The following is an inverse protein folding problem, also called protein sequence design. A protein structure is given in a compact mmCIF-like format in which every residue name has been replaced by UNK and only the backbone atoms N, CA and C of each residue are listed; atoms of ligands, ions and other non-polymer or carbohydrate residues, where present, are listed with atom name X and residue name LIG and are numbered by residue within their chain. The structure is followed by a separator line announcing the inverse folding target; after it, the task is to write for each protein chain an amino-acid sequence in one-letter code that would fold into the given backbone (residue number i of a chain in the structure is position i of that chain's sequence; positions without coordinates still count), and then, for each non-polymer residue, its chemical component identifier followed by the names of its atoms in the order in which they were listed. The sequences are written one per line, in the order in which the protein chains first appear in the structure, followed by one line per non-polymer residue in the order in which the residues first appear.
data_IF_127979794624
#
_entry.id   IF_127979794624
#
_cell.length_a   1.000
_cell.length_b   1.000
_cell.length_c   1.000
_cell.angle_alpha   90.00
_cell.angle_beta   90.00
_cell.angle_gamma   90.00
#
_symmetry.space_group_name_H-M   'P 1'
#
loop_
_entity.id
_entity.type
_entity.pdbx_description
1 polymer ?
#
# COMPACT_ATOMS: atom_id res chain seq x y z
N UNK A 1 -10.66 -32.42 30.17
CA UNK A 1 -11.76 -32.33 29.59
C UNK A 1 -12.56 -31.63 29.77
N UNK A 2 -13.33 -31.60 31.70
CA UNK A 2 -14.13 -30.66 31.77
C UNK A 2 -13.95 -28.95 31.95
N UNK A 3 -12.47 -28.10 32.26
CA UNK A 3 -12.34 -26.92 31.99
C UNK A 3 -12.14 -26.79 30.51
N UNK A 4 -11.05 -27.89 29.53
CA UNK A 4 -11.47 -27.29 28.37
C UNK A 4 -13.14 -27.34 27.46
N UNK A 5 -14.02 -27.88 27.96
CA UNK A 5 -15.40 -27.85 27.84
C UNK A 5 -15.89 -26.69 27.94
N UNK A 6 -15.20 -26.26 29.68
CA UNK A 6 -15.78 -24.50 30.11
C UNK A 6 -14.98 -23.15 29.60
N UNK A 7 -14.14 -23.66 29.00
CA UNK A 7 -13.22 -22.64 28.57
C UNK A 7 -13.71 -22.47 26.87
N UNK A 8 -13.94 -23.50 26.32
CA UNK A 8 -14.73 -23.53 25.00
C UNK A 8 -15.82 -22.87 25.07
N UNK A 9 -16.87 -23.00 26.07
CA UNK A 9 -18.45 -22.53 26.38
C UNK A 9 -18.22 -20.72 26.66
N UNK A 10 -17.46 -20.41 27.69
CA UNK A 10 -17.21 -19.42 27.79
C UNK A 10 -16.14 -18.37 26.54
N UNK A 11 -15.46 -18.83 25.77
CA UNK A 11 -15.41 -18.40 24.61
C UNK A 11 -16.60 -17.94 23.46
N UNK A 12 -17.11 -19.26 23.15
CA UNK A 12 -17.83 -19.54 22.19
C UNK A 12 -19.57 -19.07 22.59
N UNK A 13 -19.87 -19.01 23.67
CA UNK A 13 -21.41 -19.48 24.12
C UNK A 13 -21.47 -18.40 25.11
N UNK A 14 -20.97 -17.70 25.83
CA UNK A 14 -21.14 -16.75 27.08
C UNK A 14 -20.92 -15.42 26.74
N UNK A 15 -22.16 -14.52 26.60
CA UNK A 15 -22.45 -13.10 26.20
C UNK A 15 -21.43 -11.97 27.15
N UNK A 16 -20.73 -12.62 28.19
CA UNK A 16 -20.54 -11.34 28.72
C UNK A 16 -19.33 -10.60 28.42
N UNK A 17 -18.68 -9.54 28.89
CA UNK A 17 -18.08 -8.30 28.55
C UNK A 17 -16.75 -9.42 28.27
N UNK A 18 -16.27 -9.68 29.37
CA UNK A 18 -14.95 -10.79 29.91
C UNK A 18 -14.92 -12.17 28.73
N UNK A 19 -15.77 -12.72 27.79
CA UNK A 19 -15.77 -13.46 27.02
C UNK A 19 -15.56 -12.86 25.53
N UNK A 20 -16.22 -11.41 25.52
CA UNK A 20 -16.16 -10.68 24.34
C UNK A 20 -14.86 -10.41 24.42
N UNK A 21 -13.93 -9.95 25.42
CA UNK A 21 -12.28 -9.23 25.45
C UNK A 21 -11.63 -10.43 24.85
N UNK A 22 -11.91 -11.32 25.70
CA UNK A 22 -10.88 -12.81 25.28
C UNK A 22 -11.06 -13.07 24.30
N UNK A 23 -12.37 -13.32 23.13
CA UNK A 23 -12.30 -13.50 21.81
C UNK A 23 -11.49 -12.37 21.04
N UNK A 24 -11.72 -11.23 21.38
CA UNK A 24 -10.78 -10.35 20.84
C UNK A 24 -9.23 -10.70 20.79
N UNK A 25 -8.76 -10.83 22.04
CA UNK A 25 -7.48 -11.33 22.11
C UNK A 25 -7.33 -13.05 21.28
N UNK A 26 -7.79 -13.66 21.71
CA UNK A 26 -7.92 -14.78 20.41
C UNK A 26 -7.86 -14.36 18.66
N UNK A 27 -8.90 -13.93 18.59
CA UNK A 27 -8.64 -13.26 17.35
C UNK A 27 -7.32 -12.32 16.90
N UNK A 28 -6.82 -11.68 17.74
CA UNK A 28 -5.45 -11.10 18.04
C UNK A 28 -4.51 -11.71 17.68
N UNK A 29 -4.77 -13.04 18.11
CA UNK A 29 -3.66 -14.01 18.02
C UNK A 29 -3.65 -14.86 17.26
N UNK A 30 -4.68 -15.42 16.55
CA UNK A 30 -4.90 -16.32 15.46
C UNK A 30 -4.37 -15.28 14.24
N UNK A 31 -4.73 -13.98 14.07
CA UNK A 31 -4.22 -12.94 12.98
C UNK A 31 -2.78 -12.51 12.99
N UNK A 32 -2.25 -12.14 14.32
CA UNK A 32 -0.72 -12.39 14.32
C UNK A 32 0.06 -13.19 14.14
N UNK A 33 -0.57 -14.20 14.81
CA UNK A 33 0.47 -16.05 14.49
C UNK A 33 0.16 -17.06 13.67
N UNK A 34 -1.03 -17.07 13.09
CA UNK A 34 -1.64 -17.86 12.14
C UNK A 34 -1.56 -16.96 10.70
N UNK A 35 -2.72 -16.10 10.49
CA UNK A 35 -3.18 -16.05 9.52
C UNK A 35 -2.02 -15.44 8.65
N UNK A 36 -1.19 -14.34 9.15
CA UNK A 36 -0.21 -13.03 8.75
C UNK A 36 0.79 -14.13 8.28
N UNK A 37 1.49 -14.98 8.93
CA UNK A 37 2.27 -16.07 8.59
C UNK A 37 1.69 -17.46 7.50
N UNK A 38 1.04 -17.54 7.45
CA UNK A 38 0.71 -17.96 6.47
C UNK A 38 0.42 -17.64 4.92
N UNK A 39 -0.11 -16.11 5.34
CA UNK A 39 -0.49 -15.24 4.10
C UNK A 39 0.70 -15.08 3.36
N UNK A 40 1.99 -14.79 4.63
CA UNK A 40 3.15 -14.13 4.27
C UNK A 40 3.58 -15.49 3.37
N UNK A 41 4.00 -16.60 4.08
CA UNK A 41 4.07 -17.51 3.04
C UNK A 41 3.72 -17.88 1.32
N UNK A 42 2.28 -17.50 1.27
CA UNK A 42 1.63 -17.95 0.60
C UNK A 42 1.88 -17.06 -0.66
N UNK A 43 2.17 -15.39 -0.42
CA UNK A 43 2.43 -14.59 -1.17
C UNK A 43 3.50 -14.16 -1.29
N UNK A 44 5.11 -14.80 -0.43
CA UNK A 44 5.94 -14.42 -0.94
C UNK A 44 6.49 -13.37 -0.03
N UNK A 45 6.53 -12.77 0.75
CA UNK A 45 6.43 -11.48 1.62
C UNK A 45 6.23 -11.19 2.76
N UNK A 46 7.15 -10.49 3.17
CA UNK A 46 6.92 -9.99 4.67
C UNK A 46 5.87 -9.09 5.12
N UNK A 47 5.08 -8.41 3.95
CA UNK A 47 4.32 -7.78 3.91
C UNK A 47 2.80 -8.02 3.14
N UNK A 48 1.99 -9.23 3.54
CA UNK A 48 1.13 -9.55 2.77
C UNK A 48 -0.02 -8.45 2.34
N UNK A 49 -0.26 -7.66 3.17
CA UNK A 49 -1.52 -6.81 3.28
C UNK A 49 -0.96 -5.28 3.96
N UNK A 50 -0.85 -4.28 3.05
CA UNK A 50 -0.70 -3.04 3.55
C UNK A 50 -2.06 -1.70 3.15
N UNK A 51 -2.16 -1.01 4.11
CA UNK A 51 -2.75 -0.32 4.00
C UNK A 51 -2.32 1.38 3.36
N UNK A 52 -3.00 1.89 2.35
CA UNK A 52 -2.20 3.19 1.70
C UNK A 52 -2.60 4.22 2.92
N UNK A 53 -1.89 5.56 3.38
CA UNK A 53 -2.19 6.10 4.29
C UNK A 53 -2.17 7.61 3.18
N UNK A 54 -1.48 7.46 2.13
CA UNK A 54 -1.45 8.84 1.31
C UNK A 54 -1.70 8.88 0.62
N UNK A 55 -1.87 10.51 -0.17
CA UNK A 55 -2.86 10.61 -1.57
C UNK A 55 -1.49 10.45 -2.67
N UNK A 56 -0.51 9.97 -2.39
CA UNK A 56 0.41 9.81 -3.37
C UNK A 56 0.57 8.94 -4.81
N UNK A 57 -0.34 8.49 -4.79
CA UNK A 57 -0.98 7.22 -5.94
C UNK A 57 -2.46 7.77 -6.63
N UNK A 58 -3.32 8.69 -5.89
CA UNK A 58 -4.24 9.50 -6.36
C UNK A 58 -4.45 9.84 -7.42
N UNK A 59 -5.95 9.57 -7.91
CA UNK A 59 -5.82 10.25 -9.50
C UNK A 59 -6.32 11.13 -9.94
N UNK A 60 -6.70 11.64 -8.61
CA UNK A 60 -7.85 12.75 -8.54
C UNK A 60 -7.30 14.38 -7.89
N UNK A 61 -7.58 15.37 -7.62
CA UNK A 61 -7.36 16.43 -6.70
C UNK A 61 -6.76 15.99 -5.24
N UNK A 62 -5.68 16.66 -5.35
CA UNK A 62 -5.28 16.73 -3.60
C UNK A 62 -5.38 18.29 -3.63
N UNK A 63 -5.95 19.01 -2.47
CA UNK A 63 -5.33 20.50 -2.60
C UNK A 63 -5.67 21.22 -4.06
N UNK A 64 -6.41 20.93 -4.34
CA UNK A 64 -6.44 21.56 -5.77
C UNK A 64 -4.99 21.13 -6.88
N UNK A 65 -4.22 20.09 -6.48
CA UNK A 65 -3.02 19.97 -7.25
C UNK A 65 -3.20 18.64 -7.70
N UNK A 66 -2.44 18.56 -8.74
CA UNK A 66 -2.11 16.82 -9.32
C UNK A 66 -1.12 16.75 -9.80
N UNK A 67 0.07 15.94 -9.61
CA UNK A 67 1.36 16.03 -11.06
C UNK A 67 1.52 17.62 -11.24
N UNK A 68 1.87 18.20 -9.55
CA UNK A 68 2.69 19.59 -10.16
C UNK A 68 1.61 20.66 -10.75
N UNK A 69 0.69 20.07 -11.22
CA UNK A 69 -0.38 21.24 -11.97
C UNK A 69 -1.33 21.46 -10.68
N UNK A 70 -1.75 23.12 -10.81
CA UNK A 70 -3.46 23.54 -9.85
C UNK A 70 -4.73 23.59 -10.58
N UNK A 71 -5.48 22.83 -10.64
CA UNK A 71 -6.70 22.61 -11.60
C UNK A 71 -7.66 23.80 -10.26
N UNK A 72 -8.84 24.32 -11.22
CA UNK A 72 -9.81 24.67 -10.09
C UNK A 72 -11.05 23.21 -10.48
N UNK A 73 -11.16 22.94 -11.22
CA UNK A 73 -11.94 21.86 -11.82
C UNK A 73 -11.33 20.63 -12.04
N UNK A 74 -11.62 19.39 -12.05
CA UNK A 74 -11.41 18.25 -12.41
C UNK A 74 -12.19 16.86 -12.11
N UNK A 75 -12.85 16.44 -13.62
CA UNK A 75 -13.60 14.98 -12.96
C UNK A 75 -12.71 13.65 -13.19
N UNK A 76 -12.55 12.94 -12.52
CA UNK A 76 -12.03 12.03 -12.47
C UNK A 76 -12.07 11.15 -13.03
N UNK A 77 -11.03 10.90 -14.57
CA UNK A 77 -11.29 9.71 -14.99
C UNK A 77 -10.04 9.55 -15.49
N UNK A 78 -9.36 8.27 -15.95
CA UNK A 78 -8.26 7.72 -17.31
C UNK A 78 -7.44 8.97 -18.13
N UNK A 79 -8.75 9.52 -18.92
CA UNK A 79 -8.53 10.28 -19.78
C UNK A 79 -8.15 11.45 -19.28
N UNK A 80 -8.71 12.11 -18.00
CA UNK A 80 -8.45 13.69 -17.39
C UNK A 80 -7.03 13.17 -16.76
N UNK A 81 -6.72 11.99 -16.45
CA UNK A 81 -5.39 12.00 -15.25
C UNK A 81 -4.30 11.83 -16.51
N UNK A 82 -4.62 11.47 -17.74
CA UNK A 82 -3.16 11.25 -18.58
C UNK A 82 -3.21 12.29 -19.00
N UNK A 83 -4.38 13.18 -19.56
CA UNK A 83 -4.24 14.77 -19.98
C UNK A 83 -3.25 15.34 -19.17
N UNK A 84 -3.81 15.75 -17.80
CA UNK A 84 -2.80 16.06 -17.06
C UNK A 84 -1.94 15.81 -16.46
N UNK A 85 -1.24 14.42 -16.37
CA UNK A 85 0.47 14.02 -15.56
C UNK A 85 1.10 12.83 -16.80
N UNK A 86 0.57 13.02 -18.16
CA UNK A 86 0.81 11.72 -18.78
C UNK A 86 2.32 12.40 -19.58
N UNK A 87 2.46 14.06 -19.48
CA UNK A 87 3.55 14.50 -20.23
C UNK A 87 4.55 13.74 -19.64
N UNK A 88 4.50 13.31 -17.91
CA UNK A 88 6.01 13.21 -17.99
C UNK A 88 6.23 11.50 -18.05
N UNK A 89 5.07 10.74 -18.08
CA UNK A 89 5.81 9.42 -18.45
C UNK A 89 6.10 9.37 -20.14
N UNK A 90 5.20 10.17 -20.78
CA UNK A 90 5.92 10.19 -22.27
C UNK A 90 7.48 10.60 -22.30
N UNK A 91 8.44 11.24 -21.36
CA UNK A 91 9.14 11.71 -21.36
C UNK A 91 9.80 10.44 -20.56
N UNK A 92 9.48 10.01 -19.98
CA UNK A 92 10.14 8.28 -19.59
C UNK A 92 10.01 7.33 -20.74
N UNK A 93 9.69 7.14 -21.44
CA UNK A 93 9.26 6.69 -22.86
C UNK A 93 7.88 5.70 -22.26
N UNK A 94 7.38 5.89 -21.71
CA UNK A 94 5.91 5.50 -21.46
C UNK A 94 4.65 5.94 -22.12
N UNK A 95 4.03 5.51 -23.17
CA UNK A 95 3.07 6.39 -23.70
C UNK A 95 1.77 5.58 -23.32
N UNK A 96 0.86 6.36 -24.14
CA UNK A 96 -0.94 5.98 -22.90
C UNK A 96 -1.15 4.58 -23.24
N UNK A 97 -1.20 4.00 -24.08
CA UNK A 97 -1.54 2.36 -24.34
C UNK A 97 -0.67 1.73 -23.90
N UNK A 98 0.51 1.69 -23.45
CA UNK A 98 1.27 0.91 -22.70
C UNK A 98 0.73 1.30 -20.90
N UNK A 99 0.92 2.68 -20.73
CA UNK A 99 0.52 2.86 -19.64
C UNK A 99 -1.18 2.56 -19.09
N UNK A 100 -1.86 2.38 -19.96
CA UNK A 100 -3.50 1.96 -20.11
C UNK A 100 -2.94 -0.06 -20.16
N UNK A 101 -2.94 -0.48 -20.48
CA UNK A 101 -1.86 -1.60 -19.73
C UNK A 101 -1.66 -2.30 -18.47
N UNK A 102 -0.99 -1.36 -17.58
CA UNK A 102 -0.45 -1.06 -16.50
C UNK A 102 -1.48 -2.06 -15.20
N UNK A 103 -0.95 -2.89 -14.65
CA UNK A 103 -2.31 -2.99 -12.99
C UNK A 103 -2.15 -1.68 -12.29
N UNK A 104 -3.50 -1.74 -12.15
CA UNK A 104 -4.00 -0.76 -11.24
C UNK A 104 -3.52 0.19 -11.70
N UNK A 105 -4.08 0.41 -13.45
CA UNK A 105 -4.17 1.64 -13.93
C UNK A 105 -4.51 2.95 -13.33
N UNK A 106 -5.78 2.95 -12.74
CA UNK A 106 -6.41 4.02 -12.32
C UNK A 106 -6.08 4.42 -10.97
N UNK A 107 -4.94 3.94 -10.18
CA UNK A 107 -4.34 4.17 -9.06
C UNK A 107 -4.95 3.74 -8.14
N UNK A 108 -4.93 4.12 -6.66
CA UNK A 108 -5.59 3.73 -5.59
C UNK A 108 -5.16 4.55 -4.49
N UNK A 109 -6.34 5.19 -3.62
CA UNK A 109 -7.02 5.96 -2.78
C UNK A 109 -5.94 5.83 -1.03
N UNK A 110 -6.03 6.81 -0.25
CA UNK A 110 -5.72 6.80 0.67
C UNK A 110 -7.17 5.92 1.28
N UNK A 111 -7.03 5.23 2.52
CA UNK A 111 -7.55 4.19 2.95
C UNK A 111 -8.02 2.94 2.36
N UNK A 112 -7.07 2.56 1.06
CA UNK A 112 -7.47 1.37 0.28
C UNK A 112 -6.42 0.55 1.18
N UNK A 113 -6.81 -1.24 0.73
CA UNK A 113 -5.82 -2.35 1.44
C UNK A 113 -4.92 -2.65 -0.07
N UNK A 114 -4.13 -2.89 0.30
CA UNK A 114 -3.45 -3.77 -1.20
C UNK A 114 -3.04 -4.84 -0.90
N UNK A 115 -2.89 -6.15 -1.61
CA UNK A 115 -2.32 -7.55 -1.22
C UNK A 115 -0.86 -7.72 -2.06
N UNK A 116 0.17 -7.97 -1.48
CA UNK A 116 1.28 -7.59 -1.96
C UNK A 116 1.70 -9.30 -2.27
N UNK A 117 2.32 -9.32 -3.64
CA UNK A 117 3.01 -10.63 -4.03
C UNK A 117 4.72 -10.59 -3.52
N UNK A 118 5.15 -11.55 -3.94
CA UNK A 118 6.50 -11.61 -3.75
C UNK A 118 7.30 -10.77 -4.58
N UNK A 119 8.48 -9.90 -4.41
CA UNK A 119 9.17 -9.18 -5.51
C UNK A 119 9.83 -9.46 -6.36
N UNK A 120 9.42 -10.36 -7.45
CA UNK A 120 10.06 -11.52 -8.64
C UNK A 120 8.95 -11.05 -9.98
N UNK A 121 10.17 -10.79 -11.09
CA UNK A 121 10.15 -10.60 -11.99
C UNK A 121 9.28 -9.05 -12.46
N UNK A 122 9.95 -8.14 -11.88
CA UNK A 122 9.07 -6.64 -11.79
C UNK A 122 9.69 -6.15 -13.22
N UNK A 123 8.51 -5.56 -13.62
CA UNK A 123 8.36 -4.63 -14.91
C UNK A 123 8.43 -3.31 -14.32
N UNK A 124 8.21 -2.54 -15.75
CA UNK A 124 7.85 -1.30 -16.05
C UNK A 124 6.26 -0.71 -15.91
N UNK A 125 5.51 -0.67 -14.91
CA UNK A 125 4.16 -0.42 -14.57
C UNK A 125 3.58 -1.12 -13.62
N UNK A 126 4.22 -2.18 -13.16
CA UNK A 126 3.96 -2.59 -11.75
C UNK A 126 3.79 -1.63 -10.55
N UNK A 127 3.04 -1.95 -9.12
CA UNK A 127 3.39 -1.41 -8.14
C UNK A 127 4.08 -1.92 -7.55
N UNK A 128 5.08 -1.69 -6.73
CA UNK A 128 5.93 -1.84 -5.96
C UNK A 128 6.24 -1.10 -4.87
N UNK A 129 6.21 -1.63 -3.51
CA UNK A 129 6.53 -1.68 -1.94
C UNK A 129 7.53 -1.85 -1.49
N UNK A 130 8.23 -0.58 -1.44
CA UNK A 130 9.90 -0.22 -0.84
C UNK A 130 9.49 -0.14 0.51
N UNK A 131 11.51 -0.31 0.62
CA UNK A 131 11.73 0.57 1.99
C UNK A 131 12.58 2.47 1.99
N UNK A 132 11.86 3.11 2.08
CA UNK A 132 12.80 4.62 1.95
C UNK A 132 13.18 4.81 2.94
N UNK A 133 13.54 6.26 3.36
CA UNK A 133 14.06 7.03 4.35
C UNK A 133 12.37 7.49 5.69
N UNK A 134 11.57 6.86 5.33
CA UNK A 134 10.38 7.28 6.62
C UNK A 134 10.35 5.84 7.04
N UNK A 135 9.60 5.93 8.06
CA UNK A 135 9.34 4.77 8.98
C UNK A 135 8.63 3.42 8.05
N UNK A 136 7.51 4.25 7.48
CA UNK A 136 6.23 3.60 6.54
C UNK A 136 6.85 3.42 5.42
N UNK A 137 7.06 2.02 4.75
CA UNK A 137 7.00 1.29 3.36
C UNK A 137 6.46 2.26 2.59
N UNK A 138 7.12 2.74 1.39
CA UNK A 138 6.57 3.52 0.05
C UNK A 138 5.67 2.71 -1.12
N UNK A 139 4.86 2.93 -1.73
CA UNK A 139 4.20 2.15 -2.29
C UNK A 139 4.06 2.75 -3.84
N UNK A 140 4.75 2.78 -4.52
CA UNK A 140 4.41 3.31 -6.34
C UNK A 140 4.58 3.19 -7.05
N UNK A 141 4.46 3.13 -8.24
CA UNK A 141 4.28 2.19 -9.93
C UNK A 141 6.07 2.61 -10.43
N UNK A 142 6.69 1.31 -10.73
CA UNK A 142 7.89 1.24 -11.53
C UNK A 142 7.65 2.17 -12.93
N UNK A 143 8.32 2.97 -13.21
CA UNK A 143 9.02 3.46 -13.94
C UNK A 143 10.36 3.29 -14.89
N UNK A 144 10.85 3.16 -14.03
CA UNK A 144 12.40 2.37 -14.52
C UNK A 144 12.79 1.07 -14.15
N UNK A 145 13.25 0.02 -14.99
CA UNK A 145 14.08 -1.05 -14.48
C UNK A 145 15.43 -0.90 -15.12
N UNK A 146 16.96 -1.10 -14.44
CA UNK A 146 18.02 -1.14 -14.89
C UNK A 146 18.82 -1.66 -13.98
N UNK A 147 20.43 -1.85 -14.87
CA UNK A 147 21.13 -2.55 -13.78
C UNK A 147 22.34 -2.09 -13.35
N UNK A 148 22.76 -2.28 -12.19
CA UNK A 148 24.05 -1.48 -11.66
C UNK A 148 24.18 -2.15 -10.80
N UNK A 149 25.89 -2.18 -11.11
CA UNK A 149 26.90 -3.30 -10.45
C UNK A 149 26.19 -4.58 -10.39
N UNK A 150 25.71 -5.39 -11.67
CA UNK A 150 25.46 -6.72 -12.14
C UNK A 150 23.92 -7.16 -11.34
N UNK A 151 23.03 -5.97 -10.09
CA UNK A 151 22.13 -6.17 -10.08
C UNK A 151 20.79 -5.21 -10.51
N UNK A 152 19.85 -5.52 -10.18
CA UNK A 152 18.41 -5.11 -11.01
C UNK A 152 18.20 -4.00 -9.81
N UNK A 153 17.92 -2.54 -10.21
CA UNK A 153 17.50 -1.64 -9.45
C UNK A 153 16.05 -1.29 -10.33
N UNK A 154 15.79 0.02 -9.16
CA UNK A 154 14.51 0.46 -10.04
C UNK A 154 14.17 1.74 -9.70
N UNK A 155 13.26 2.45 -10.60
CA UNK A 155 12.91 3.70 -10.50
C UNK A 155 11.34 3.78 -10.25
N UNK A 156 10.96 4.04 -9.26
CA UNK A 156 9.28 4.68 -8.91
C UNK A 156 8.95 6.12 -8.75
N UNK A 157 7.85 5.83 -8.86
CA UNK A 157 7.08 7.54 -9.13
C UNK A 157 5.63 7.18 -7.95
N UNK A 158 5.55 8.12 -7.43
CA UNK A 158 4.11 8.22 -6.78
C UNK A 158 3.29 8.90 -8.13
N UNK A 159 1.75 8.34 -8.36
CA UNK A 159 1.15 8.96 -9.97
C UNK A 159 0.63 10.15 -10.05
N UNK A 160 0.42 10.53 -8.77
CA UNK A 160 0.06 11.67 -8.14
C UNK A 160 1.14 12.85 -7.66
N UNK A 161 2.22 12.64 -7.89
CA UNK A 161 3.57 13.31 -7.34
C UNK A 161 3.82 14.48 -8.79
N UNK A 162 4.91 14.73 -8.74
CA UNK A 162 5.24 15.68 -9.62
C UNK A 162 6.29 14.96 -10.71
N UNK A 163 7.21 14.16 -9.89
CA UNK A 163 8.35 13.43 -10.68
C UNK A 163 8.28 12.69 -9.13
N UNK A 164 9.70 11.84 -9.63
CA UNK A 164 10.43 10.33 -9.02
C UNK A 164 10.89 11.36 -7.23
N UNK A 165 10.81 11.17 -6.19
CA UNK A 165 11.20 11.97 -5.07
C UNK A 165 12.78 11.30 -4.58
N UNK A 166 13.83 12.21 -4.97
CA UNK A 166 15.18 11.59 -4.10
C UNK A 166 15.13 11.79 -2.82
N UNK A 167 14.89 13.01 -2.59
CA UNK A 167 15.30 13.32 -1.18
C UNK A 167 14.04 12.56 -0.37
N UNK A 168 14.32 12.01 0.76
CA UNK A 168 13.22 11.66 1.42
C UNK A 168 12.48 10.02 1.25
N UNK A 169 12.51 9.90 0.13
CA UNK A 169 11.66 8.76 -0.52
C UNK A 169 12.79 7.67 -1.05
N UNK A 170 14.17 8.22 -1.64
CA UNK A 170 15.10 7.61 -2.35
C UNK A 170 14.28 6.42 -3.75
N UNK A 171 13.52 7.17 -4.75
CA UNK A 171 12.70 6.32 -5.20
C UNK A 171 13.51 6.09 -6.89
N UNK A 172 14.88 6.68 -6.58
CA UNK A 172 15.46 6.59 -8.29
C UNK A 172 16.50 5.60 -8.46
N UNK A 173 16.87 4.79 -7.63
CA UNK A 173 17.92 3.56 -7.52
C UNK A 173 17.52 2.66 -5.82
N UNK A 174 16.28 2.14 -6.25
CA UNK A 174 16.03 1.36 -5.72
C UNK A 174 16.69 -0.02 -5.85
N UNK A 175 17.33 -0.60 -4.81
CA UNK A 175 17.75 -2.34 -4.59
C UNK A 175 16.93 -2.83 -4.14
N UNK A 176 17.41 -4.38 -4.68
CA UNK A 176 16.27 -5.50 -4.63
C UNK A 176 16.47 -5.86 -3.23
N UNK A 177 17.20 -5.43 -2.42
CA UNK A 177 17.17 -5.94 -0.72
C UNK A 177 16.32 -4.65 -0.12
N UNK A 178 15.42 -3.74 -0.86
CA UNK A 178 14.88 -2.68 -0.04
C UNK A 178 13.19 -3.76 -0.14
N UNK A 179 13.16 -4.63 -1.07
CA UNK A 179 11.59 -4.36 -1.70
C UNK A 179 10.58 -5.99 -0.85
N UNK A 180 9.88 -5.17 -0.81
CA UNK A 180 8.91 -5.55 0.29
C UNK A 180 7.54 -6.63 -0.71
N UNK A 181 7.14 -5.78 -1.76
CA UNK A 181 6.60 -6.83 -2.87
C UNK A 181 6.15 -6.11 -3.65
N UNK A 182 5.46 -6.46 -5.09
CA UNK A 182 4.43 -6.28 -5.30
C UNK A 182 2.92 -5.92 -5.27
N UNK A 183 2.17 -4.67 -5.51
CA UNK A 183 0.81 -4.59 -4.99
C UNK A 183 0.16 -5.02 -6.62
N UNK A 184 -0.75 -6.24 -6.23
CA UNK A 184 -1.47 -7.01 -7.11
C UNK A 184 -2.95 -6.77 -6.80
N UNK A 185 -3.76 -6.57 -5.71
CA UNK A 185 -4.88 -6.76 -5.49
C UNK A 185 -5.31 -5.28 -4.70
N UNK A 186 -6.21 -4.21 -4.91
CA UNK A 186 -7.20 -3.36 -4.76
C UNK A 186 -8.14 -3.80 -3.75
N UNK A 187 -8.57 -3.89 -2.75
CA UNK A 187 -9.54 -3.81 -1.49
C UNK A 187 -9.75 -2.38 -1.35
N UNK A 188 -10.86 -1.27 -1.71
CA UNK A 188 -11.40 -0.09 -1.28
C UNK A 188 -11.27 0.15 -0.52
N UNK A 189 -11.42 1.20 0.48
CA UNK A 189 -12.10 1.48 1.57
C UNK A 189 -11.45 1.06 2.90
N UNK A 190 -10.94 -0.55 3.08
CA UNK A 190 -10.53 -1.23 3.97
C UNK A 190 -9.83 -0.93 5.10
N UNK A 191 -8.83 -0.19 4.30
CA UNK A 191 -7.85 0.54 5.29
C UNK A 191 -8.23 1.96 5.63
N UNK A 192 -9.52 2.25 6.24
CA UNK A 192 -10.15 3.26 6.81
C UNK A 192 -10.33 2.76 7.93
N UNK A 193 -10.74 1.30 8.56
CA UNK A 193 -10.93 0.67 9.80
C UNK A 193 -9.63 1.35 10.55
N UNK A 194 -8.34 1.05 10.04
CA UNK A 194 -7.06 1.22 10.53
C UNK A 194 -7.15 2.52 11.27
N UNK A 195 -7.07 3.42 9.69
CA UNK A 195 -6.70 4.91 10.01
C UNK A 195 -7.62 5.72 10.78
N UNK A 196 -9.09 5.40 10.59
CA UNK A 196 -9.91 6.01 11.42
C UNK A 196 -9.61 5.83 12.97
N UNK A 197 -9.39 4.47 13.57
CA UNK A 197 -8.56 4.03 14.99
C UNK A 197 -7.52 4.61 15.56
N UNK A 198 -6.46 4.70 14.42
CA UNK A 198 -5.34 5.21 15.09
C UNK A 198 -5.19 6.74 14.69
N UNK A 199 -6.37 7.17 14.20
CA UNK A 199 -6.76 8.88 14.46
C UNK A 199 -7.43 9.42 15.71
N UNK A 200 -8.36 8.13 15.98
CA UNK A 200 -9.15 8.41 17.09
C UNK A 200 -8.30 8.50 18.66
N UNK A 201 -7.04 7.54 18.57
CA UNK A 201 -6.28 7.21 19.83
C UNK A 201 -5.00 8.25 20.15
N UNK A 202 -4.91 9.06 18.44
CA UNK A 202 -3.89 10.28 18.84
C UNK A 202 -4.07 11.10 19.42
N UNK A 203 -5.02 12.02 19.92
CA UNK A 203 -5.47 12.58 20.50
C UNK A 203 -5.21 12.49 22.40
N UNK A 204 -4.80 10.85 22.20
CA UNK A 204 -4.88 10.22 23.99
C UNK A 204 -3.37 10.32 24.16
N UNK A 205 -2.47 10.54 23.22
CA UNK A 205 -1.21 10.70 23.49
C UNK A 205 -0.32 9.05 22.92
N UNK A 206 -1.27 8.39 22.30
CA UNK A 206 -1.09 7.31 21.70
C UNK A 206 -0.65 7.16 20.30
N UNK A 207 0.84 7.36 19.90
CA UNK A 207 1.20 7.00 18.76
C UNK A 207 1.63 5.76 18.21
N UNK A 208 0.82 5.50 17.18
CA UNK A 208 0.73 3.85 16.71
C UNK A 208 1.77 3.76 15.78
N UNK A 209 3.56 3.66 15.77
CA UNK A 209 4.07 3.71 14.42
C UNK A 209 4.08 2.75 14.44
N UNK A 210 3.73 1.99 13.32
CA UNK A 210 3.95 0.21 12.62
C UNK A 210 2.88 0.46 11.51
#
# INVERSE_FOLDING_TARGET
MRTLKKTWNFLWNDDSIWSWLANIVVAFLVIRYILYPMLGLVLGTPFPIVAVVSESMEHGLHQQQICGKTLAEFQESFSNYWDACGEWYINKGIDKSQFQAFPLRDGFNKGDVIILWRAEEIKTGDILVFEGHQPQPIIHRVVGVFEVEGKKSYQTKGDHNSDSISSGLDEQRISSDRLYGKGIIRIPYLGWVKILFVDAVKPLGITIER
#
